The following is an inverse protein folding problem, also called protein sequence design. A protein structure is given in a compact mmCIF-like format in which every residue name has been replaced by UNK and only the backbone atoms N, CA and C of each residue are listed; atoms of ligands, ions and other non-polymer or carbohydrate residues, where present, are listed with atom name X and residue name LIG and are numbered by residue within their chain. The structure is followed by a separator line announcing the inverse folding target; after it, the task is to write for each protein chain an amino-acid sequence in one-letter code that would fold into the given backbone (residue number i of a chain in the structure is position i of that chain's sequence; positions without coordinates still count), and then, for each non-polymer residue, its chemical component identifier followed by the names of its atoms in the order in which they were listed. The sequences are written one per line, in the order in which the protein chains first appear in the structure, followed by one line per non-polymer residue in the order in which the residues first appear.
data_IF_425672128391
#
_entry.id   IF_425672128391
#
_cell.length_a   1.000
_cell.length_b   1.000
_cell.length_c   1.000
_cell.angle_alpha   90.00
_cell.angle_beta   90.00
_cell.angle_gamma   90.00
#
_symmetry.space_group_name_H-M   'P 1'
#
loop_
_entity.id
_entity.type
_entity.pdbx_description
1 polymer ?
#
# COMPACT_ATOMS: atom_id res chain seq x y z
N UNK A 1 3.45 3.14 -19.08
CA UNK A 1 2.37 3.23 -18.62
C UNK A 1 2.39 2.10 -17.44
N UNK A 2 1.74 2.92 -16.02
CA UNK A 2 1.81 2.29 -14.55
C UNK A 2 0.76 2.41 -14.46
N UNK A 3 0.54 1.19 -13.51
CA UNK A 3 -1.12 1.09 -13.14
C UNK A 3 -1.48 -0.26 -13.14
N UNK A 4 -0.88 -1.03 -14.57
CA UNK A 4 -1.34 -2.24 -14.69
C UNK A 4 -0.33 -3.41 -14.65
N UNK A 5 -0.74 -4.00 -13.46
CA UNK A 5 -0.34 -4.56 -13.02
C UNK A 5 -0.51 -6.51 -13.53
N UNK A 6 1.07 -6.83 -13.70
CA UNK A 6 0.87 -8.61 -14.15
C UNK A 6 0.33 -9.39 -13.11
N UNK A 7 -0.36 -10.30 -13.63
CA UNK A 7 -0.39 -11.35 -12.51
C UNK A 7 0.21 -11.72 -12.02
N UNK A 8 1.53 -12.36 -12.11
CA UNK A 8 2.87 -12.70 -11.13
C UNK A 8 3.08 -11.48 -10.37
N UNK A 9 3.16 -10.36 -10.85
CA UNK A 9 3.60 -9.43 -9.88
C UNK A 9 2.16 -9.25 -8.95
N UNK A 10 1.53 -9.11 -9.27
CA UNK A 10 0.18 -8.93 -8.36
C UNK A 10 0.01 -10.81 -7.12
N UNK A 11 0.69 -11.69 -7.72
CA UNK A 11 0.70 -12.76 -6.89
C UNK A 11 1.73 -12.38 -5.62
N UNK A 12 2.97 -12.04 -6.42
CA UNK A 12 4.19 -11.33 -5.48
C UNK A 12 4.06 -10.27 -4.31
N UNK A 13 3.08 -9.79 -4.82
CA UNK A 13 2.28 -8.33 -4.14
C UNK A 13 1.56 -8.95 -3.16
N UNK A 14 0.46 -9.46 -3.39
CA UNK A 14 -0.30 -10.58 -2.37
C UNK A 14 0.54 -11.24 -1.10
N UNK A 15 1.64 -11.70 -1.55
CA UNK A 15 2.70 -12.68 -0.39
C UNK A 15 3.08 -11.67 0.33
N UNK A 16 3.97 -10.40 -0.21
CA UNK A 16 4.42 -9.46 0.37
C UNK A 16 3.65 -8.78 1.41
N UNK A 17 2.62 -8.68 0.82
CA UNK A 17 1.52 -7.90 2.05
C UNK A 17 0.57 -8.61 2.13
N UNK A 18 0.39 -9.68 3.41
CA UNK A 18 -0.77 -10.27 3.40
C UNK A 18 -1.31 -9.31 4.75
N UNK A 19 -3.11 -9.72 5.03
CA UNK A 19 -4.03 -8.81 5.75
C UNK A 19 -3.28 -9.00 7.41
N UNK A 20 -3.13 -8.24 7.68
CA UNK A 20 -2.47 -8.06 9.12
C UNK A 20 -1.23 -7.43 9.38
N UNK A 21 -0.10 -7.66 8.37
CA UNK A 21 0.89 -7.16 8.39
C UNK A 21 1.12 -5.58 8.40
N UNK A 22 2.46 -5.15 9.19
CA UNK A 22 2.30 -3.66 9.52
C UNK A 22 3.52 -3.36 8.30
N UNK A 23 3.17 -2.30 7.77
CA UNK A 23 3.84 -1.40 6.92
C UNK A 23 4.49 0.00 7.53
N UNK A 24 5.47 0.55 6.71
CA UNK A 24 5.40 2.03 6.73
C UNK A 24 5.43 2.96 5.46
N UNK A 25 4.86 4.15 5.50
CA UNK A 25 5.06 4.87 4.10
C UNK A 25 5.91 5.40 3.78
N UNK A 26 6.72 5.02 2.59
CA UNK A 26 7.58 5.38 1.75
C UNK A 26 7.39 6.58 1.14
N UNK A 27 6.43 6.47 0.45
CA UNK A 27 5.92 8.12 -0.38
C UNK A 27 4.78 7.67 -1.17
N UNK A 28 4.07 8.54 -1.14
CA UNK A 28 2.66 8.46 -1.61
C UNK A 28 2.13 9.57 -2.96
N UNK A 29 2.18 9.60 -3.70
CA UNK A 29 1.35 10.56 -4.90
C UNK A 29 0.25 11.52 -4.76
N UNK A 30 -0.14 11.28 -3.62
CA UNK A 30 -1.43 12.15 -3.06
C UNK A 30 -1.22 13.38 -2.29
N UNK A 31 -1.41 14.32 -3.08
CA UNK A 31 -0.79 15.34 -2.12
C UNK A 31 -1.52 16.40 -1.27
N UNK A 32 -2.60 15.82 -1.03
CA UNK A 32 -3.81 16.15 0.18
C UNK A 32 -4.20 15.04 1.10
N UNK A 33 -3.47 14.06 1.27
CA UNK A 33 -2.45 13.18 2.22
C UNK A 33 -2.35 13.75 3.38
N UNK A 34 -2.61 13.66 4.76
CA UNK A 34 -2.09 13.80 6.10
C UNK A 34 -0.84 12.58 6.47
N UNK A 35 -1.00 11.51 5.46
CA UNK A 35 0.26 10.68 5.72
C UNK A 35 1.43 11.52 5.38
N UNK A 36 2.84 10.89 6.41
CA UNK A 36 4.45 10.79 5.51
C UNK A 36 5.05 10.19 6.05
N UNK A 37 6.28 10.09 5.10
CA UNK A 37 7.12 8.68 5.04
C UNK A 37 7.71 8.61 6.31
N UNK A 38 7.41 7.12 6.93
CA UNK A 38 7.74 6.68 8.10
C UNK A 38 6.21 6.53 8.89
N UNK A 39 5.10 7.05 8.62
CA UNK A 39 3.71 6.96 9.26
C UNK A 39 3.51 5.40 8.86
N UNK A 40 2.93 4.63 9.88
CA UNK A 40 2.49 3.40 10.51
C UNK A 40 1.41 2.47 9.78
N UNK A 41 1.18 1.65 9.90
CA UNK A 41 -0.24 1.39 9.29
C UNK A 41 -0.23 -0.60 9.39
N UNK A 42 -1.94 -1.14 9.21
CA UNK A 42 -1.58 -2.54 8.91
C UNK A 42 -2.47 -3.22 7.64
N UNK A 43 -1.93 -3.39 7.12
CA UNK A 43 -2.59 -3.87 5.51
C UNK A 43 -4.13 -4.57 6.36
N UNK A 44 -5.22 -4.26 5.49
CA UNK A 44 -6.35 -4.88 5.51
C UNK A 44 -6.88 -5.77 4.16
N UNK A 45 -6.38 -5.34 2.87
CA UNK A 45 -6.33 -6.53 2.18
C UNK A 45 -5.85 -5.55 0.69
N UNK A 46 -5.83 -6.80 -0.39
CA UNK A 46 -5.47 -6.37 -1.57
C UNK A 46 -6.35 -6.43 -2.79
N UNK A 47 -6.56 -5.36 -3.78
CA UNK A 47 -7.82 -5.50 -4.34
C UNK A 47 -7.04 -6.07 -5.91
N UNK A 48 -8.09 -6.22 -7.26
CA UNK A 48 -7.37 -6.88 -7.86
C UNK A 48 -6.41 -6.33 -9.08
N UNK A 49 -6.14 -5.41 -8.82
CA UNK A 49 -5.53 -4.24 -9.53
C UNK A 49 -4.43 -4.27 -8.75
N UNK A 50 -3.86 -4.53 -7.60
CA UNK A 50 -3.06 -4.37 -6.83
C UNK A 50 -2.48 -3.53 -6.08
N UNK A 51 -3.76 -2.61 -5.04
CA UNK A 51 -4.24 -1.71 -4.48
C UNK A 51 -4.24 -2.29 -3.09
N UNK A 52 -2.77 -1.70 -1.94
CA UNK A 52 -3.10 -2.20 -1.21
C UNK A 52 -3.89 -1.57 0.15
N UNK A 53 -4.69 -1.30 0.84
CA UNK A 53 -5.53 -0.97 1.34
C UNK A 53 -4.94 -0.98 2.73
N UNK A 54 -4.94 -0.01 3.24
CA UNK A 54 -4.28 -0.24 4.86
C UNK A 54 -5.42 0.72 6.04
N UNK A 55 -5.41 0.43 6.85
CA UNK A 55 -5.49 1.23 8.17
C UNK A 55 -4.34 1.51 8.78
N UNK A 56 -4.59 2.80 8.39
CA UNK A 56 -3.12 4.13 9.03
C UNK A 56 -3.34 3.93 10.46
N UNK A 57 -2.27 4.24 11.03
CA UNK A 57 -2.38 4.21 12.83
C UNK A 57 -2.98 5.83 13.30
N UNK A 58 -3.15 6.78 12.36
CA UNK A 58 -2.90 7.96 12.32
C UNK A 58 -5.02 8.27 11.92
N UNK A 59 -5.54 6.91 11.49
CA UNK A 59 -6.70 7.03 11.54
C UNK A 59 -7.32 7.10 10.09
N UNK A 60 -6.22 7.27 8.89
CA UNK A 60 -6.08 7.55 7.83
C UNK A 60 -6.57 5.87 6.83
N UNK A 61 -7.29 5.82 6.05
CA UNK A 61 -7.65 4.81 5.17
C UNK A 61 -6.62 4.66 3.37
N UNK A 62 -6.10 5.62 3.43
CA UNK A 62 -5.66 5.92 2.17
C UNK A 62 -4.97 4.81 1.41
N UNK A 63 -5.03 3.89 0.50
CA UNK A 63 -4.53 2.81 -0.14
C UNK A 63 -3.43 3.13 -1.08
N UNK A 64 -2.98 2.35 -1.40
CA UNK A 64 -1.40 2.06 -1.98
C UNK A 64 -1.34 1.88 -3.28
N UNK A 65 -1.47 2.87 -4.33
CA UNK A 65 -1.68 2.45 -5.91
C UNK A 65 -0.12 1.51 -6.28
N UNK A 66 -0.27 0.52 -6.82
CA UNK A 66 0.71 -0.06 -7.70
C UNK A 66 1.21 0.76 -8.56
N UNK A 67 2.73 1.08 -8.73
CA UNK A 67 3.12 1.61 -9.44
C UNK A 67 3.47 3.34 -8.98
N UNK A 68 2.53 3.94 -8.42
CA UNK A 68 2.56 5.12 -7.73
C UNK A 68 3.06 5.15 -6.57
N UNK A 69 2.73 4.58 -5.66
CA UNK A 69 2.85 4.57 -3.73
C UNK A 69 3.66 3.71 -3.45
N UNK A 70 3.92 3.74 -2.54
CA UNK A 70 4.99 2.87 -1.84
C UNK A 70 5.02 2.38 -0.40
N UNK A 71 5.35 1.58 0.42
CA UNK A 71 5.17 0.79 1.35
C UNK A 71 6.20 0.01 1.61
N UNK A 72 6.94 -0.39 3.02
CA UNK A 72 7.53 -1.02 2.99
C UNK A 72 7.16 -2.07 4.62
N UNK A 73 7.42 -3.46 4.24
CA UNK A 73 7.37 -3.98 5.41
C UNK A 73 8.58 -3.39 6.87
N UNK A 74 7.60 -3.49 8.06
CA UNK A 74 8.15 -3.59 9.05
C UNK A 74 8.15 -4.57 10.17
#
# INVERSE_FOLDING_TARGET
MNGIISKAALEARRARYPAGCRVALVRTSDPYTPLVPGDLGTVDFLDSIGTIFISWDNGSTLGMAFGEDEVRRV
#
